data_IF_586716872865
#
_entry.id   IF_586716872865
#
_cell.length_a   1.000
_cell.length_b   1.000
_cell.length_c   1.000
_cell.angle_alpha   90.00
_cell.angle_beta   90.00
_cell.angle_gamma   90.00
#
_symmetry.space_group_name_H-M   'P 1'
#
loop_
_entity.id
_entity.type
_entity.pdbx_description
1 polymer ?
#
# COMPACT_ATOMS: atom_id res chain seq x y z
N UNK A 1 9.52 13.01 -31.29
CA UNK A 1 8.98 13.88 -30.38
C UNK A 1 9.23 12.93 -29.02
N UNK A 2 9.77 13.78 -28.19
CA UNK A 2 10.27 13.63 -26.43
C UNK A 2 8.92 13.62 -25.53
N UNK A 3 9.10 12.65 -25.14
CA UNK A 3 7.56 12.21 -23.90
C UNK A 3 8.17 13.17 -22.93
N UNK A 4 7.34 13.87 -22.53
CA UNK A 4 7.65 14.50 -20.78
C UNK A 4 8.26 13.83 -20.00
N UNK A 5 9.39 13.58 -19.27
CA UNK A 5 9.86 12.98 -18.16
C UNK A 5 8.94 13.46 -17.01
N UNK A 6 8.01 12.43 -16.54
CA UNK A 6 6.88 13.17 -15.04
C UNK A 6 8.41 13.53 -14.30
N UNK A 7 7.56 14.63 -13.69
CA UNK A 7 7.89 14.96 -12.78
C UNK A 7 7.59 13.89 -11.28
N UNK A 8 9.04 14.09 -10.74
CA UNK A 8 9.01 12.75 -9.89
C UNK A 8 8.09 13.65 -8.68
N UNK A 9 7.20 12.72 -7.63
CA UNK A 9 6.46 13.31 -6.79
C UNK A 9 6.45 14.42 -5.55
N UNK A 10 6.28 15.43 -5.42
CA UNK A 10 7.39 16.27 -4.75
C UNK A 10 7.27 15.85 -3.56
N UNK A 11 8.85 17.06 -2.54
CA UNK A 11 9.35 16.07 -1.46
C UNK A 11 8.19 16.33 -0.48
N UNK A 12 8.54 15.61 1.05
CA UNK A 12 7.84 15.64 1.85
C UNK A 12 7.77 17.77 2.11
N UNK A 13 6.24 17.98 1.91
CA UNK A 13 6.56 19.56 2.68
C UNK A 13 6.40 19.88 3.83
N UNK A 14 6.82 20.10 5.17
CA UNK A 14 6.60 20.63 5.93
C UNK A 14 4.78 20.88 6.32
N UNK A 15 4.18 20.21 6.47
CA UNK A 15 2.74 20.58 6.72
C UNK A 15 2.35 21.77 8.02
N UNK A 16 2.10 22.61 8.25
CA UNK A 16 1.81 23.10 9.67
C UNK A 16 0.89 22.37 10.82
N UNK A 17 1.52 22.30 11.60
CA UNK A 17 0.51 22.02 12.78
C UNK A 17 -1.05 21.53 13.00
N UNK A 18 -1.90 21.09 12.04
CA UNK A 18 -3.07 21.58 11.78
C UNK A 18 -3.42 20.83 13.36
N UNK A 19 -4.13 21.02 14.14
CA UNK A 19 -5.31 20.33 15.13
C UNK A 19 -5.94 19.96 14.75
N UNK A 20 -6.06 18.98 15.14
CA UNK A 20 -6.31 17.88 14.89
C UNK A 20 -8.36 17.86 14.75
N UNK A 21 -8.98 17.88 13.53
CA UNK A 21 -10.05 17.97 13.66
C UNK A 21 -10.76 17.25 14.70
N UNK A 22 -11.69 17.73 15.48
CA UNK A 22 -12.64 17.50 16.32
C UNK A 22 -13.93 17.39 16.06
N UNK A 23 -14.68 16.01 16.04
CA UNK A 23 -16.10 16.27 15.82
C UNK A 23 -17.04 16.61 16.87
N UNK A 24 -18.08 17.94 16.37
CA UNK A 24 -18.83 18.53 16.99
C UNK A 24 -19.25 17.19 17.63
N UNK A 25 -19.56 17.96 18.97
CA UNK A 25 -20.03 17.08 20.12
C UNK A 25 -21.54 16.54 20.50
N UNK A 26 -22.01 17.23 19.55
CA UNK A 26 -23.79 16.96 19.73
C UNK A 26 -23.73 16.20 18.99
N UNK A 27 -24.92 15.05 19.86
CA UNK A 27 -25.77 14.19 18.61
C UNK A 27 -26.21 14.99 17.53
N UNK A 28 -26.16 14.31 16.56
CA UNK A 28 -26.66 14.71 15.51
C UNK A 28 -28.51 14.34 15.51
N UNK A 29 -29.27 15.22 16.10
CA UNK A 29 -30.76 14.97 15.99
C UNK A 29 -31.05 15.23 14.07
N UNK A 30 -31.59 13.68 13.90
CA UNK A 30 -32.31 13.61 12.76
C UNK A 30 -31.82 14.31 11.29
N UNK A 31 -30.54 14.35 10.99
CA UNK A 31 -29.96 15.66 9.80
C UNK A 31 -29.67 14.48 8.87
N UNK A 32 -30.33 14.72 7.53
CA UNK A 32 -29.78 13.97 6.70
C UNK A 32 -28.25 13.80 6.37
N UNK A 33 -27.21 12.55 6.29
CA UNK A 33 -26.17 12.79 5.82
C UNK A 33 -25.81 12.24 4.20
N UNK A 34 -25.58 13.50 3.70
CA UNK A 34 -25.00 12.64 2.13
C UNK A 34 -23.87 12.02 2.08
N UNK A 35 -24.23 10.57 1.42
CA UNK A 35 -22.97 10.39 1.49
C UNK A 35 -22.35 10.43 -0.41
N UNK A 36 -21.56 10.38 -1.01
CA UNK A 36 -21.08 10.09 -2.36
C UNK A 36 -20.17 9.12 -2.36
N UNK A 37 -20.58 8.19 -3.61
CA UNK A 37 -19.73 7.14 -3.49
C UNK A 37 -18.95 7.82 -5.33
N UNK A 38 -17.67 7.75 -5.43
CA UNK A 38 -17.21 8.32 -6.63
C UNK A 38 -16.09 6.77 -7.11
N UNK A 39 -16.54 6.10 -6.43
CA UNK A 39 -16.39 4.52 -6.59
C UNK A 39 -17.33 3.84 -7.39
N UNK A 40 -17.46 2.92 -8.15
CA UNK A 40 -18.43 1.87 -8.34
C UNK A 40 -19.06 1.35 -6.88
N UNK A 41 -20.35 1.59 -6.55
CA UNK A 41 -20.70 0.13 -5.21
C UNK A 41 -21.73 -0.80 -5.98
N UNK A 42 -21.26 -1.64 -5.22
CA UNK A 42 -22.27 -2.82 -5.62
C UNK A 42 -23.58 -3.08 -4.64
N UNK A 43 -24.66 -3.59 -5.62
CA UNK A 43 -25.87 -3.39 -5.22
C UNK A 43 -26.02 -3.63 -3.18
N UNK A 44 -25.52 -4.67 -2.99
CA UNK A 44 -24.87 -5.03 -1.53
C UNK A 44 -24.61 -4.45 -0.83
N UNK A 45 -23.07 -4.09 -1.53
CA UNK A 45 -22.50 -2.76 -0.77
C UNK A 45 -23.41 -1.41 -0.28
N UNK A 46 -24.18 -0.88 -1.28
CA UNK A 46 -24.68 -0.01 -0.81
C UNK A 46 -26.15 -0.39 -0.14
N UNK A 47 -26.66 -1.42 -0.10
CA UNK A 47 -27.43 -1.67 0.76
C UNK A 47 -27.33 -2.24 2.29
N UNK A 48 -26.03 -2.24 2.29
CA UNK A 48 -25.26 -2.01 3.82
C UNK A 48 -25.25 -1.28 4.17
N UNK A 49 -24.82 0.10 3.28
CA UNK A 49 -24.42 1.40 3.98
C UNK A 49 -25.46 1.77 4.40
N UNK A 50 -26.71 2.52 3.15
CA UNK A 50 -27.98 2.47 3.53
C UNK A 50 -28.51 2.00 5.00
N UNK A 51 -28.26 0.66 5.16
CA UNK A 51 -28.51 -0.12 6.55
C UNK A 51 -28.46 0.68 7.39
N UNK A 52 -27.20 1.54 7.81
CA UNK A 52 -26.81 2.25 9.07
C UNK A 52 -26.97 2.97 9.55
N UNK A 53 -28.13 3.77 9.11
CA UNK A 53 -29.18 4.52 9.72
C UNK A 53 -30.49 5.42 9.18
N UNK A 54 -30.98 5.47 8.99
CA UNK A 54 -32.23 6.03 8.04
C UNK A 54 -32.47 7.68 7.93
N UNK A 55 -30.82 8.89 8.39
CA UNK A 55 -30.72 9.66 8.11
C UNK A 55 -29.65 9.32 6.85
N UNK A 56 -28.79 8.22 6.57
CA UNK A 56 -27.71 8.04 5.20
C UNK A 56 -28.94 8.38 3.70
N UNK A 57 -28.26 9.07 3.15
CA UNK A 57 -28.52 9.52 2.00
C UNK A 57 -27.51 9.14 0.92
N UNK A 58 -27.30 7.66 0.36
CA UNK A 58 -26.20 7.42 -0.38
C UNK A 58 -26.43 7.67 -2.44
N UNK A 59 -25.65 8.50 -2.81
CA UNK A 59 -25.37 8.70 -4.08
C UNK A 59 -24.30 7.20 -4.79
N UNK A 60 -24.29 6.70 -5.60
CA UNK A 60 -23.57 6.11 -6.39
C UNK A 60 -23.37 6.92 -7.61
N UNK A 61 -21.89 7.60 -7.80
CA UNK A 61 -21.96 8.22 -8.94
C UNK A 61 -20.60 7.39 -9.70
N UNK A 62 -20.21 6.20 -9.24
CA UNK A 62 -19.14 5.13 -9.83
C UNK A 62 -18.91 5.44 -11.39
N UNK A 63 -18.39 5.79 -11.95
CA UNK A 63 -17.95 6.12 -13.22
C UNK A 63 -18.35 7.18 -13.94
N UNK A 64 -18.63 8.35 -12.82
CA UNK A 64 -18.85 9.26 -13.56
C UNK A 64 -18.05 10.12 -13.85
N UNK A 65 -16.89 10.02 -12.94
CA UNK A 65 -15.75 11.33 -13.30
C UNK A 65 -14.59 10.26 -13.79
N UNK A 66 -15.01 8.90 -14.41
CA UNK A 66 -14.04 8.54 -15.83
C UNK A 66 -13.33 9.05 -16.99
N UNK A 67 -14.16 10.22 -17.36
CA UNK A 67 -13.52 10.94 -18.42
C UNK A 67 -13.22 11.86 -17.83
N UNK A 68 -12.80 12.61 -16.61
CA UNK A 68 -12.33 13.73 -16.02
C UNK A 68 -11.17 12.97 -15.54
N UNK A 69 -10.97 12.15 -14.47
CA UNK A 69 -9.73 10.87 -14.56
C UNK A 69 -8.56 11.10 -15.85
N UNK A 70 -9.45 10.48 -17.08
CA UNK A 70 -8.39 10.34 -18.31
C UNK A 70 -7.98 11.35 -18.53
N UNK A 71 -8.69 12.58 -18.25
CA UNK A 71 -7.64 13.95 -18.34
C UNK A 71 -6.38 14.53 -17.69
N UNK A 72 -6.85 13.69 -16.19
CA UNK A 72 -5.99 14.43 -15.01
C UNK A 72 -5.03 13.49 -15.02
N UNK A 73 -5.00 12.12 -15.03
CA UNK A 73 -4.55 10.77 -14.20
C UNK A 73 -3.44 10.66 -15.96
N UNK A 74 -2.04 10.24 -15.41
CA UNK A 74 -1.56 9.36 -16.26
C UNK A 74 -2.38 8.04 -17.54
N UNK A 75 -2.07 8.23 -18.46
CA UNK A 75 -2.54 7.12 -19.32
C UNK A 75 -2.07 5.82 -18.95
N UNK A 76 -1.17 4.91 -18.13
CA UNK A 76 -0.66 3.94 -17.80
C UNK A 76 -1.54 4.03 -16.51
N UNK A 77 -2.16 4.50 -15.77
CA UNK A 77 -3.20 4.69 -14.54
C UNK A 77 -4.44 4.17 -14.63
N UNK A 78 -5.03 4.91 -16.04
CA UNK A 78 -5.86 5.14 -16.89
C UNK A 78 -6.65 3.78 -17.31
N UNK A 79 -5.16 3.16 -17.74
CA UNK A 79 -5.32 1.72 -18.59
C UNK A 79 -5.09 0.90 -17.46
N UNK A 80 -5.45 1.15 -16.38
CA UNK A 80 -4.91 -0.32 -15.56
C UNK A 80 -6.59 -0.04 -14.88
N UNK A 81 -7.15 1.39 -14.01
CA UNK A 81 -8.08 1.12 -13.43
C UNK A 81 -9.19 1.58 -13.46
N UNK A 82 -9.52 2.16 -14.87
CA UNK A 82 -10.80 2.35 -15.88
C UNK A 82 -11.44 1.60 -16.58
N UNK A 83 -12.38 0.95 -16.95
CA UNK A 83 -13.20 0.25 -17.65
C UNK A 83 -12.37 0.54 -18.98
N UNK A 84 -11.95 -0.06 -19.88
CA UNK A 84 -11.96 0.65 -21.39
C UNK A 84 -13.44 1.46 -21.98
N UNK A 85 -12.44 2.54 -22.78
CA UNK A 85 -13.31 3.19 -23.31
C UNK A 85 -14.68 4.16 -22.62
N UNK A 86 -14.81 3.79 -21.02
CA UNK A 86 -15.51 4.85 -20.34
C UNK A 86 -15.05 6.15 -20.12
N UNK A 87 -15.81 6.80 -20.71
CA UNK A 87 -16.21 8.41 -20.72
C UNK A 87 -16.32 9.29 -18.97
N UNK A 88 -17.43 8.57 -18.59
CA UNK A 88 -18.21 9.21 -17.68
C UNK A 88 -19.57 9.55 -18.59
N UNK A 89 -20.72 9.92 -17.61
CA UNK A 89 -22.24 9.72 -18.30
C UNK A 89 -22.80 11.13 -17.52
N UNK A 90 -21.96 11.93 -16.70
CA UNK A 90 -22.13 13.24 -16.60
C UNK A 90 -21.62 14.37 -17.15
N UNK A 91 -22.28 15.42 -17.34
CA UNK A 91 -21.71 16.67 -17.07
C UNK A 91 -20.35 17.38 -16.07
N UNK A 92 -19.78 18.54 -16.24
CA UNK A 92 -18.88 18.98 -15.29
C UNK A 92 -19.96 19.34 -14.08
N UNK A 93 -20.85 20.09 -14.36
CA UNK A 93 -21.52 21.03 -13.34
C UNK A 93 -22.59 19.95 -12.80
N UNK A 94 -22.83 18.94 -13.22
CA UNK A 94 -23.58 17.37 -12.78
C UNK A 94 -22.99 17.33 -11.18
N UNK A 95 -21.60 16.30 -11.47
CA UNK A 95 -20.45 16.26 -10.83
C UNK A 95 -20.01 17.32 -9.37
N UNK A 96 -20.14 18.37 -10.38
CA UNK A 96 -19.55 19.61 -9.19
C UNK A 96 -21.02 19.41 -8.57
N UNK A 97 -22.46 19.49 -8.67
CA UNK A 97 -23.19 19.69 -7.36
C UNK A 97 -23.21 18.62 -6.73
N UNK A 98 -22.93 17.34 -7.21
CA UNK A 98 -22.94 16.04 -6.44
C UNK A 98 -21.29 16.40 -5.40
N UNK A 99 -20.32 16.64 -5.36
CA UNK A 99 -19.33 16.87 -4.85
C UNK A 99 -19.90 18.11 -3.49
N UNK A 100 -20.29 19.36 -3.79
CA UNK A 100 -21.02 19.97 -3.60
C UNK A 100 -22.30 19.94 -2.36
N UNK A 101 -22.91 19.14 -2.48
CA UNK A 101 -24.16 18.50 -1.60
C UNK A 101 -23.02 16.93 -0.76
N UNK A 102 -21.88 16.72 -0.49
CA UNK A 102 -21.68 15.55 -0.45
C UNK A 102 -21.12 16.33 1.15
N UNK A 103 -20.81 15.52 2.26
CA UNK A 103 -20.31 15.65 3.59
C UNK A 103 -19.65 14.25 3.85
N UNK A 104 -20.05 13.09 3.01
CA UNK A 104 -19.12 12.04 2.98
C UNK A 104 -18.78 11.63 1.49
N UNK A 105 -17.64 11.32 1.60
CA UNK A 105 -17.46 10.50 0.29
C UNK A 105 -16.42 9.69 0.45
N UNK A 106 -16.97 8.55 -0.41
CA UNK A 106 -16.44 6.88 -0.54
C UNK A 106 -15.94 6.70 -1.52
N UNK A 107 -14.29 6.52 -1.59
CA UNK A 107 -13.17 7.12 -2.92
C UNK A 107 -12.72 5.81 -2.76
N UNK A 108 -11.59 6.37 -3.51
CA UNK A 108 -10.20 5.19 -4.35
C UNK A 108 -9.54 5.57 -5.12
N UNK A 109 -8.93 5.09 -6.11
CA UNK A 109 -7.82 4.93 -7.10
C UNK A 109 -8.57 4.83 -8.41
N UNK A 110 -8.26 5.68 -9.33
CA UNK A 110 -7.87 6.95 -9.01
C UNK A 110 -9.23 7.93 -8.67
N UNK A 111 -9.01 9.09 -8.18
CA UNK A 111 -9.99 10.02 -8.06
C UNK A 111 -9.56 11.75 -8.91
N UNK A 112 -10.60 12.62 -8.60
CA UNK A 112 -10.32 13.54 -9.01
C UNK A 112 -9.59 14.34 -7.92
N UNK A 113 -8.80 15.45 -8.92
CA UNK A 113 -7.06 16.05 -8.06
C UNK A 113 -7.71 16.83 -7.29
N UNK A 114 -8.63 17.71 -7.47
CA UNK A 114 -9.27 18.86 -7.06
C UNK A 114 -10.22 18.92 -6.30
N UNK A 115 -10.50 17.27 -5.63
CA UNK A 115 -11.67 17.47 -4.56
C UNK A 115 -12.16 17.64 -3.47
N UNK A 116 -11.23 18.67 -2.92
CA UNK A 116 -11.59 19.57 -1.91
C UNK A 116 -11.99 20.59 -1.94
N UNK A 117 -11.67 21.42 -3.17
CA UNK A 117 -12.11 22.80 -3.35
C UNK A 117 -13.28 22.59 -4.11
N UNK A 118 -13.77 20.92 -4.77
CA UNK A 118 -15.46 20.90 -5.27
C UNK A 118 -16.20 20.93 -4.60
N UNK A 119 -15.82 19.89 -2.84
CA UNK A 119 -16.70 19.54 -2.27
C UNK A 119 -16.30 20.37 -0.81
N UNK A 120 -17.05 21.49 -0.83
CA UNK A 120 -17.10 22.56 0.24
C UNK A 120 -17.52 21.99 1.80
N UNK A 121 -18.28 21.01 1.67
CA UNK A 121 -19.44 20.50 2.76
C UNK A 121 -18.72 19.59 3.47
N UNK A 122 -17.69 19.14 2.84
CA UNK A 122 -16.68 17.55 3.00
C UNK A 122 -16.22 17.53 4.39
N UNK A 123 -16.76 16.53 5.18
CA UNK A 123 -16.37 16.73 6.25
C UNK A 123 -15.81 15.46 7.03
N UNK A 124 -16.11 13.88 5.85
CA UNK A 124 -15.11 12.67 6.06
C UNK A 124 -14.48 12.16 4.92
N UNK A 125 -13.42 11.95 4.21
CA UNK A 125 -13.43 11.05 3.39
C UNK A 125 -12.98 9.92 3.80
N UNK A 126 -13.36 8.23 2.90
CA UNK A 126 -12.88 7.36 3.09
C UNK A 126 -12.56 6.90 1.91
N UNK A 127 -11.35 6.52 2.11
CA UNK A 127 -10.63 5.50 1.06
C UNK A 127 -10.51 4.41 1.27
N UNK A 128 -10.61 3.64 0.52
CA UNK A 128 -11.34 2.26 0.28
C UNK A 128 -9.79 0.98 0.17
N UNK A 129 -8.55 1.87 -0.72
CA UNK A 129 -7.78 0.76 0.24
C UNK A 129 -6.95 1.35 0.94
N UNK A 130 -6.10 0.42 1.44
CA UNK A 130 -5.59 0.13 2.90
C UNK A 130 -4.54 1.22 3.23
N UNK A 131 -3.82 2.05 2.04
CA UNK A 131 -2.80 2.91 1.67
C UNK A 131 -3.23 4.63 1.64
N UNK A 132 -2.68 5.12 2.17
CA UNK A 132 -2.93 6.70 1.45
C UNK A 132 -1.88 7.37 0.64
N UNK A 133 -1.10 7.06 0.04
CA UNK A 133 0.27 7.94 -0.62
C UNK A 133 0.04 8.21 -1.92
N UNK A 134 -1.20 7.45 -2.43
CA UNK A 134 -1.95 7.94 -3.43
C UNK A 134 -2.56 9.71 -3.51
N UNK A 135 -3.05 9.89 -2.39
CA UNK A 135 -3.57 10.91 -1.86
C UNK A 135 -2.73 11.96 -1.86
N UNK A 136 -1.30 12.15 -1.56
CA UNK A 136 -0.41 13.02 -2.35
C UNK A 136 -0.62 13.94 -3.58
N UNK A 137 -1.47 13.16 -4.56
CA UNK A 137 -1.54 13.83 -5.88
C UNK A 137 -2.61 14.81 -5.49
N UNK A 138 -3.62 14.77 -5.11
CA UNK A 138 -4.45 15.48 -4.53
C UNK A 138 -4.85 16.44 -3.63
N UNK A 139 -5.41 17.59 -4.00
CA UNK A 139 -5.82 18.61 -2.55
C UNK A 139 -6.58 17.96 -1.71
N UNK A 140 -7.21 16.77 -1.46
CA UNK A 140 -6.72 15.89 -0.13
C UNK A 140 -5.94 15.56 0.76
N UNK A 141 -4.72 16.14 0.36
CA UNK A 141 -3.51 15.76 1.38
C UNK A 141 -3.08 16.85 2.41
N UNK A 142 -2.87 16.83 3.12
CA UNK A 142 -2.91 17.74 4.26
C UNK A 142 -4.38 18.66 5.01
N UNK A 143 -5.21 18.20 4.04
CA UNK A 143 -6.67 19.16 4.24
C UNK A 143 -7.44 18.99 5.53
N UNK A 144 -8.22 20.02 5.83
CA UNK A 144 -9.12 19.67 7.18
C UNK A 144 -9.77 18.61 6.75
N UNK A 145 -10.36 17.89 6.22
CA UNK A 145 -11.29 16.65 5.85
C UNK A 145 -10.91 15.59 6.70
N UNK A 146 -11.67 15.19 7.27
CA UNK A 146 -10.99 13.58 8.40
C UNK A 146 -11.11 12.35 7.17
N UNK A 147 -9.72 11.71 6.90
CA UNK A 147 -9.32 10.68 6.31
C UNK A 147 -9.17 9.44 6.54
N UNK A 148 -9.73 8.54 6.48
CA UNK A 148 -9.56 7.27 6.71
C UNK A 148 -9.60 6.35 5.44
N UNK A 149 -8.85 5.12 5.76
CA UNK A 149 -8.92 4.32 5.51
C UNK A 149 -9.20 2.76 5.72
N UNK A 150 -8.77 1.98 4.78
CA UNK A 150 -9.11 0.38 5.18
C UNK A 150 -8.40 -0.11 5.67
N UNK A 151 -7.28 0.30 6.09
CA UNK A 151 -5.95 -0.29 6.69
C UNK A 151 -6.15 -1.40 8.01
N UNK A 152 -5.56 -2.24 8.06
CA UNK A 152 -5.89 -3.71 8.36
C UNK A 152 -7.11 -4.24 8.48
N UNK A 153 -7.72 -3.98 7.02
CA UNK A 153 -8.96 -4.95 6.63
C UNK A 153 -7.94 -5.39 5.08
N UNK A 154 -8.74 -6.68 4.71
CA UNK A 154 -8.18 -7.18 3.65
C UNK A 154 -6.84 -8.48 4.87
N UNK A 155 -6.63 -9.26 3.74
CA UNK A 155 -5.86 -10.42 4.42
C UNK A 155 -4.08 -10.03 4.71
N UNK A 156 -4.21 -9.45 5.46
CA UNK A 156 -2.63 -9.36 6.22
C UNK A 156 -1.86 -10.99 5.58
N UNK A 157 -2.44 -11.82 6.18
CA UNK A 157 -1.91 -13.38 5.88
C UNK A 157 -1.72 -13.37 4.48
N UNK A 158 -2.29 -13.12 3.64
CA UNK A 158 -2.07 -12.99 2.09
C UNK A 158 -1.12 -12.26 1.77
N UNK A 159 -0.86 -11.12 1.82
CA UNK A 159 0.27 -10.51 1.86
C UNK A 159 1.50 -11.20 2.43
N UNK A 160 1.53 -11.80 3.18
CA UNK A 160 2.44 -12.39 3.97
C UNK A 160 3.19 -13.55 3.62
N UNK A 161 1.85 -14.74 2.66
CA UNK A 161 1.81 -15.62 2.33
C UNK A 161 2.94 -15.52 0.83
N UNK A 162 2.22 -14.20 0.16
CA UNK A 162 3.35 -13.88 -1.07
C UNK A 162 4.74 -13.50 -0.68
N UNK A 163 4.83 -12.78 0.33
CA UNK A 163 6.69 -12.58 0.75
C UNK A 163 7.08 -14.03 0.79
N UNK A 164 6.38 -14.68 1.57
CA UNK A 164 7.11 -16.32 2.31
C UNK A 164 6.94 -16.95 0.12
N UNK A 165 6.18 -16.86 -0.38
CA UNK A 165 6.25 -17.30 -2.42
C UNK A 165 7.08 -16.80 -2.82
N UNK A 166 7.92 -15.93 -2.29
CA UNK A 166 8.93 -14.80 -2.93
C UNK A 166 10.50 -15.26 -2.35
N UNK A 167 10.35 -15.49 -1.27
CA UNK A 167 11.26 -16.06 -0.14
C UNK A 167 11.79 -17.43 -0.95
N UNK A 168 10.71 -18.25 -0.76
CA UNK A 168 10.72 -19.58 -1.56
C UNK A 168 11.07 -20.14 -3.02
N UNK A 169 10.99 -18.69 -3.95
CA UNK A 169 10.74 -18.41 -5.24
C UNK A 169 12.66 -18.45 -5.47
N UNK A 170 13.23 -17.62 -4.97
CA UNK A 170 14.55 -17.49 -4.92
C UNK A 170 15.59 -18.71 -3.97
N UNK A 171 15.03 -19.31 -2.93
CA UNK A 171 15.38 -19.93 -2.09
C UNK A 171 16.28 -21.23 -2.59
N UNK A 172 14.95 -21.48 -3.59
CA UNK A 172 14.56 -22.43 -4.41
C UNK A 172 14.95 -22.40 -5.87
N UNK A 173 15.77 -21.53 -6.14
CA UNK A 173 16.37 -20.91 -7.70
C UNK A 173 15.28 -21.03 -8.51
N UNK A 174 13.54 -21.29 -8.42
CA UNK A 174 12.49 -21.19 -9.56
C UNK A 174 12.49 -19.94 -10.11
N UNK A 175 13.94 -18.92 -10.34
CA UNK A 175 13.77 -18.17 -11.46
C UNK A 175 14.51 -18.76 -12.12
N UNK A 176 15.19 -19.10 -12.01
CA UNK A 176 15.67 -20.13 -13.46
C UNK A 176 14.74 -20.91 -14.78
N UNK A 177 13.93 -21.53 -13.61
CA UNK A 177 12.87 -22.26 -14.15
C UNK A 177 12.40 -21.95 -15.54
N UNK A 178 11.90 -20.34 -15.75
CA UNK A 178 11.35 -19.26 -16.58
C UNK A 178 12.59 -19.80 -17.64
N UNK A 179 13.51 -19.48 -17.96
CA UNK A 179 15.03 -19.43 -18.33
C UNK A 179 14.94 -20.53 -19.24
N UNK A 180 15.48 -22.07 -18.17
CA UNK A 180 15.91 -23.41 -18.61
C UNK A 180 14.59 -23.75 -19.18
N UNK A 181 13.11 -23.56 -18.98
CA UNK A 181 12.27 -23.96 -19.87
C UNK A 181 12.10 -23.06 -20.84
N UNK A 182 12.51 -22.03 -21.69
CA UNK A 182 11.94 -21.57 -22.48
C UNK A 182 13.69 -22.10 -23.56
N UNK A 183 14.69 -21.95 -23.13
CA UNK A 183 16.08 -23.00 -23.75
C UNK A 183 16.00 -24.30 -23.24
N UNK A 184 14.50 -24.67 -23.19
CA UNK A 184 15.00 -26.25 -23.21
C UNK A 184 15.51 -27.27 -22.63
N UNK A 185 16.21 -26.56 -21.37
CA UNK A 185 17.53 -27.25 -20.78
C UNK A 185 16.60 -27.88 -19.29
N UNK A 186 17.14 -29.69 -19.80
CA UNK A 186 16.44 -29.97 -18.23
C UNK A 186 17.99 -30.65 -17.89
N UNK A 187 18.81 -29.79 -17.18
CA UNK A 187 19.85 -29.82 -16.50
C UNK A 187 19.93 -29.49 -14.68
N UNK A 188 20.35 -30.26 -13.95
CA UNK A 188 20.01 -30.06 -12.41
C UNK A 188 21.32 -29.02 -11.81
N UNK A 189 22.44 -28.67 -12.76
CA UNK A 189 23.46 -28.21 -12.76
C UNK A 189 23.14 -26.68 -12.77
N UNK A 190 23.58 -25.88 -11.59
CA UNK A 190 23.38 -24.74 -11.54
C UNK A 190 22.42 -24.20 -10.86
N UNK A 191 21.63 -24.76 -9.83
CA UNK A 191 20.24 -24.88 -9.09
C UNK A 191 21.05 -24.92 -7.94
N UNK A 192 21.10 -23.60 -7.23
CA UNK A 192 21.76 -23.81 -5.92
C UNK A 192 20.78 -23.46 -5.02
N UNK A 193 19.81 -24.03 -4.76
CA UNK A 193 18.85 -24.03 -3.49
C UNK A 193 19.36 -24.20 -1.79
N UNK A 194 18.70 -23.22 -1.29
CA UNK A 194 18.93 -23.38 0.14
C UNK A 194 17.81 -23.64 1.14
N UNK A 195 18.49 -24.00 2.40
CA UNK A 195 17.11 -24.79 3.65
C UNK A 195 16.94 -23.55 4.05
N UNK A 196 15.92 -23.22 4.08
CA UNK A 196 15.38 -22.36 5.12
C UNK A 196 15.48 -22.50 6.93
N UNK A 197 15.97 -23.75 7.10
CA UNK A 197 15.28 -23.90 8.42
C UNK A 197 16.99 -23.43 9.05
N UNK A 198 16.93 -22.98 10.13
CA UNK A 198 18.09 -22.35 10.81
C UNK A 198 18.63 -21.30 9.92
N UNK A 199 18.12 -20.28 8.88
CA UNK A 199 18.04 -18.76 8.22
C UNK A 199 17.64 -17.88 8.97
N UNK A 200 17.93 -16.75 8.53
CA UNK A 200 17.85 -15.45 9.35
C UNK A 200 17.12 -14.55 8.42
N UNK A 201 15.49 -13.94 8.84
CA UNK A 201 14.79 -13.52 7.96
C UNK A 201 14.75 -12.04 9.08
N UNK A 202 14.80 -11.15 8.29
CA UNK A 202 14.62 -9.61 8.95
C UNK A 202 13.33 -8.96 8.35
N UNK A 203 12.32 -8.88 8.74
CA UNK A 203 11.55 -8.12 9.22
C UNK A 203 11.35 -6.27 9.28
N UNK A 204 11.33 -5.44 8.19
CA UNK A 204 11.19 -4.02 8.37
C UNK A 204 9.97 -3.77 8.78
N UNK A 205 9.48 -3.51 9.93
CA UNK A 205 8.05 -2.72 10.05
C UNK A 205 7.09 -4.47 10.67
N UNK A 206 6.81 -4.93 11.80
CA UNK A 206 6.18 -5.52 12.44
C UNK A 206 4.85 -5.16 13.29
N UNK A 207 4.25 -4.75 11.95
CA UNK A 207 3.04 -4.68 12.36
C UNK A 207 2.13 -5.59 12.26
N UNK A 208 0.59 -5.51 11.22
CA UNK A 208 0.01 -6.55 11.18
C UNK A 208 0.78 -7.60 9.83
N UNK A 209 0.90 -7.15 8.69
CA UNK A 209 1.67 -7.80 8.39
C UNK A 209 2.72 -8.52 8.27
N UNK A 210 3.63 -7.65 8.79
CA UNK A 210 5.23 -7.98 9.64
C UNK A 210 5.05 -9.04 10.81
N UNK A 211 4.01 -9.38 11.22
CA UNK A 211 3.94 -10.42 12.53
C UNK A 211 3.70 -11.75 12.05
N UNK A 212 2.63 -11.53 10.23
CA UNK A 212 2.33 -13.03 9.79
C UNK A 212 3.39 -13.89 9.43
N UNK A 213 4.45 -12.40 8.61
CA UNK A 213 5.28 -12.74 7.89
C UNK A 213 6.29 -13.66 8.81
N UNK A 214 6.84 -12.76 10.11
CA UNK A 214 7.78 -13.15 10.96
C UNK A 214 6.98 -14.93 11.76
N UNK A 215 5.67 -14.71 11.67
CA UNK A 215 5.04 -16.39 12.26
C UNK A 215 5.61 -17.21 11.06
N UNK A 216 5.24 -17.19 10.00
CA UNK A 216 5.36 -18.04 9.09
C UNK A 216 6.36 -17.92 8.79
N UNK A 217 7.59 -17.31 8.60
CA UNK A 217 9.24 -17.76 8.55
C UNK A 217 9.72 -18.73 9.33
N UNK A 218 9.34 -17.99 10.53
CA UNK A 218 9.32 -18.95 11.73
C UNK A 218 8.72 -20.65 11.66
N UNK A 219 7.35 -20.72 11.37
CA UNK A 219 7.13 -21.89 11.41
C UNK A 219 7.84 -22.91 9.72
N UNK A 220 8.72 -22.27 9.02
CA UNK A 220 9.80 -22.84 8.11
C UNK A 220 11.00 -22.76 8.63
N UNK A 221 11.09 -22.51 9.93
CA UNK A 221 12.40 -23.38 10.69
C UNK A 221 13.46 -21.77 10.52
N UNK A 222 13.08 -20.62 10.44
CA UNK A 222 14.13 -19.55 10.19
C UNK A 222 13.81 -18.61 11.68
N UNK A 223 15.06 -18.19 11.95
CA UNK A 223 14.96 -17.25 12.72
C UNK A 223 14.60 -16.12 12.70
N UNK A 224 13.79 -15.33 13.15
CA UNK A 224 12.93 -13.90 12.66
C UNK A 224 13.41 -13.19 13.61
N UNK A 225 13.67 -12.10 13.12
CA UNK A 225 13.56 -10.70 13.84
C UNK A 225 13.99 -9.84 12.78
N UNK A 226 13.04 -8.74 13.99
CA UNK A 226 12.43 -7.47 13.08
C UNK A 226 12.51 -5.98 13.56
N UNK A 227 11.99 -4.94 12.99
CA UNK A 227 12.21 -3.49 13.33
C UNK A 227 10.95 -2.86 13.68
N UNK A 228 10.61 -1.98 14.20
CA UNK A 228 9.81 -1.05 14.85
C UNK A 228 10.08 -0.14 14.83
N UNK A 229 8.90 1.43 14.45
CA UNK A 229 9.62 2.84 14.71
C UNK A 229 9.57 3.30 16.15
N UNK A 230 8.96 2.23 16.90
CA UNK A 230 8.77 2.65 18.21
C UNK A 230 8.97 1.45 19.44
N UNK A 231 10.28 0.62 19.36
CA UNK A 231 10.13 -0.08 20.48
C UNK A 231 9.50 -0.23 21.88
N UNK A 232 9.26 -0.88 22.05
CA UNK A 232 8.43 -1.07 23.64
C UNK A 232 9.21 -1.88 24.60
N UNK A 233 9.72 -1.85 24.97
CA UNK A 233 11.01 -2.36 25.95
C UNK A 233 9.92 -3.22 26.68
N UNK A 234 10.09 -4.74 27.26
CA UNK A 234 9.23 -5.30 28.41
C UNK A 234 7.77 -5.56 27.86
N UNK A 235 7.44 -5.49 26.44
CA UNK A 235 6.58 -6.33 25.80
C UNK A 235 6.72 -7.52 25.64
N UNK A 236 6.09 -8.26 25.63
CA UNK A 236 6.37 -9.56 24.70
C UNK A 236 6.27 -9.78 23.33
N UNK A 237 7.58 -10.69 22.73
CA UNK A 237 7.43 -10.49 21.29
C UNK A 237 6.53 -11.47 20.83
N UNK A 238 6.24 -11.07 19.46
CA UNK A 238 5.32 -11.06 18.70
C UNK A 238 5.60 -13.34 18.38
N UNK A 239 4.54 -13.76 18.34
CA UNK A 239 4.83 -15.40 17.79
C UNK A 239 5.74 -15.51 16.72
N UNK A 240 6.93 -16.21 16.93
CA UNK A 240 7.69 -15.93 15.72
C UNK A 240 8.82 -15.57 16.12
N UNK A 241 9.36 -14.37 16.63
CA UNK A 241 10.17 -13.65 16.62
C UNK A 241 10.88 -13.81 17.68
N UNK A 242 12.50 -14.07 17.54
CA UNK A 242 13.51 -14.10 18.24
C UNK A 242 14.01 -12.80 19.15
N UNK A 243 14.01 -11.50 17.84
CA UNK A 243 13.92 -10.01 18.19
C UNK A 243 13.29 -9.02 18.09
N UNK A 244 12.92 -7.93 18.70
CA UNK A 244 12.45 -6.57 17.88
C UNK A 244 13.62 -5.43 18.49
N UNK A 245 14.00 -4.90 17.37
CA UNK A 245 14.54 -3.61 17.88
C UNK A 245 13.90 -2.47 17.14
N UNK A 246 14.62 -1.59 17.42
CA UNK A 246 14.30 0.06 16.82
C UNK A 246 14.94 0.31 15.67
N UNK A 247 14.81 1.74 14.93
CA UNK A 247 15.69 1.85 13.52
C UNK A 247 16.66 1.98 13.58
N UNK A 248 17.58 2.12 15.29
CA UNK A 248 19.39 2.07 14.85
C UNK A 248 19.75 0.55 15.07
N UNK A 249 18.63 -0.61 15.39
CA UNK A 249 18.75 -2.00 14.79
C UNK A 249 19.02 -2.44 13.44
N UNK A 250 18.36 -1.67 12.94
CA UNK A 250 18.73 -2.40 11.08
C UNK A 250 19.43 -2.84 10.68
N UNK A 251 20.53 -1.72 10.38
CA UNK A 251 22.02 -1.86 9.98
C UNK A 251 22.78 -3.50 10.05
N UNK A 252 22.79 -3.54 11.44
CA UNK A 252 22.87 -4.98 12.17
C UNK A 252 22.08 -6.15 11.51
N UNK A 253 20.97 -5.61 12.26
CA UNK A 253 19.78 -7.30 11.65
C UNK A 253 20.07 -7.25 9.94
N UNK A 254 20.43 -6.47 8.96
CA UNK A 254 20.78 -6.33 7.92
C UNK A 254 21.56 -7.31 7.03
N UNK A 255 23.17 -6.68 8.60
CA UNK A 255 24.54 -7.65 7.83
C UNK A 255 24.06 -9.49 8.26
N UNK A 256 23.13 -9.92 9.22
CA UNK A 256 23.09 -11.13 9.91
C UNK A 256 22.08 -11.82 8.78
N UNK A 257 21.45 -11.17 8.28
CA UNK A 257 19.68 -11.68 7.43
C UNK A 257 20.20 -12.18 5.83
N UNK A 258 19.54 -13.61 6.04
CA UNK A 258 19.64 -14.28 4.63
C UNK A 258 18.72 -13.76 4.03
N UNK A 259 17.40 -12.93 4.35
CA UNK A 259 16.61 -12.69 4.15
C UNK A 259 15.98 -11.77 4.62
N UNK A 260 15.41 -10.08 3.76
CA UNK A 260 14.80 -9.13 4.45
C UNK A 260 13.52 -8.59 3.69
N UNK A 261 12.37 -8.68 4.32
CA UNK A 261 11.24 -8.38 4.40
C UNK A 261 10.88 -7.11 4.80
N UNK A 262 10.51 -5.92 3.68
CA UNK A 262 10.11 -5.49 3.91
C UNK A 262 8.63 -4.54 4.10
N UNK A 263 8.05 -4.67 5.31
CA UNK A 263 6.69 -4.60 5.75
C UNK A 263 6.66 -3.00 6.19
N UNK A 264 6.62 -2.19 6.15
CA UNK A 264 6.66 -0.77 7.39
C UNK A 264 6.21 0.08 5.89
N UNK A 265 6.04 1.33 6.70
CA UNK A 265 5.04 2.38 5.85
C UNK A 265 6.11 2.98 5.31
N UNK A 266 5.77 3.81 4.19
CA UNK A 266 6.48 4.93 3.36
C UNK A 266 6.34 6.46 4.36
N UNK A 267 7.28 7.01 4.93
CA UNK A 267 7.47 8.11 5.40
C UNK A 267 8.15 8.52 5.28
N UNK A 268 8.60 10.15 5.31
CA UNK A 268 9.84 10.37 5.56
C UNK A 268 11.08 9.81 6.14
N UNK A 269 10.82 9.40 6.94
CA UNK A 269 12.08 8.45 7.57
C UNK A 269 12.09 7.09 6.94
N UNK A 270 11.53 6.98 5.96
CA UNK A 270 11.45 5.31 5.50
C UNK A 270 11.73 5.68 3.82
N UNK A 271 11.64 6.90 3.41
CA UNK A 271 12.17 6.82 2.13
C UNK A 271 13.48 6.61 1.54
N UNK A 272 13.51 6.26 0.72
CA UNK A 272 14.91 5.54 0.60
C UNK A 272 15.82 5.07 1.45
N UNK A 273 15.06 4.17 2.46
CA UNK A 273 15.52 3.50 3.73
C UNK A 273 16.64 2.55 2.80
N UNK A 274 16.26 1.71 1.82
CA UNK A 274 17.28 0.78 1.15
C UNK A 274 17.90 1.65 0.18
N UNK A 275 19.30 2.06 0.80
CA UNK A 275 20.30 2.94 -0.10
C UNK A 275 21.31 2.21 -0.12
N UNK A 276 22.11 2.55 -1.51
CA UNK A 276 23.22 1.54 -1.72
C UNK A 276 24.43 1.22 -0.18
N UNK A 277 24.60 2.17 0.39
CA UNK A 277 24.97 2.12 1.91
C UNK A 277 24.32 0.55 2.71
N UNK A 278 23.27 0.39 2.71
CA UNK A 278 22.26 -0.16 3.39
C UNK A 278 22.50 -2.05 2.66
N UNK A 279 22.59 -1.69 0.80
CA UNK A 279 22.48 -2.89 0.05
C UNK A 279 23.87 -3.11 0.44
N UNK A 280 24.89 -2.67 0.63
CA UNK A 280 26.41 -3.05 1.02
C UNK A 280 26.59 -3.73 2.00
N UNK A 281 25.41 -3.90 2.80
CA UNK A 281 25.62 -3.94 4.45
C UNK A 281 25.23 -5.40 4.71
N UNK A 282 23.77 -5.26 3.87
CA UNK A 282 23.01 -6.91 3.56
C UNK A 282 24.37 -8.09 3.23
N UNK A 283 23.75 -9.22 3.95
CA UNK A 283 24.58 -10.03 4.00
C UNK A 283 24.70 -10.94 2.28
N UNK A 284 26.07 -11.27 1.33
CA UNK A 284 26.00 -11.82 0.45
C UNK A 284 25.03 -12.91 -0.39
N UNK A 285 24.82 -12.81 -0.96
CA UNK A 285 23.58 -13.47 -1.33
C UNK A 285 22.30 -13.78 -0.59
N UNK A 286 21.88 -12.33 -0.04
CA UNK A 286 20.21 -12.63 0.48
C UNK A 286 19.62 -11.93 -0.65
N UNK A 287 18.19 -12.26 -0.28
CA UNK A 287 17.03 -12.05 -0.81
C UNK A 287 16.44 -10.36 -0.34
N UNK A 288 15.84 -9.84 -1.25
CA UNK A 288 15.01 -8.81 -0.69
C UNK A 288 13.28 -8.86 -0.96
N UNK A 289 12.99 -9.02 0.03
CA UNK A 289 11.06 -8.71 -0.55
C UNK A 289 10.43 -7.12 0.01
N UNK A 290 10.06 -6.37 -0.85
CA UNK A 290 9.20 -5.61 -0.83
C UNK A 290 7.99 -5.69 -0.99
N UNK A 291 6.63 -5.39 -0.05
CA UNK A 291 5.28 -5.56 -0.42
C UNK A 291 4.67 -4.67 0.49
N UNK A 292 5.68 -3.09 0.49
CA UNK A 292 5.31 -1.92 1.05
C UNK A 292 4.69 -0.81 0.30
N UNK A 293 6.35 -0.58 -0.32
CA UNK A 293 6.12 1.17 -0.87
C UNK A 293 7.43 0.69 -1.85
N UNK A 294 7.38 1.32 -3.22
CA UNK A 294 8.78 1.38 -3.87
C UNK A 294 9.59 2.42 -3.43
N UNK A 295 9.21 3.35 -2.98
CA UNK A 295 9.71 4.43 -2.51
C UNK A 295 10.83 4.23 -1.13
N UNK A 296 10.62 3.07 -0.69
CA UNK A 296 11.28 2.92 0.38
C UNK A 296 12.44 2.28 -0.17
N UNK A 297 12.58 1.82 -1.11
CA UNK A 297 14.21 1.53 -1.83
C UNK A 297 14.64 2.27 -2.78
N UNK A 298 15.87 2.86 -3.06
CA UNK A 298 16.38 3.63 -3.67
C UNK A 298 17.23 2.11 -4.84
N UNK A 299 16.15 2.23 -6.31
CA UNK A 299 15.86 1.52 -7.18
C UNK A 299 17.32 1.18 -7.77
N UNK A 300 17.83 2.57 -8.02
CA UNK A 300 19.09 2.70 -8.98
C UNK A 300 20.58 1.79 -7.73
N UNK A 301 20.00 1.87 -6.70
CA UNK A 301 21.15 1.12 -5.73
C UNK A 301 20.70 -0.43 -5.56
N UNK A 302 19.55 -0.84 -5.70
CA UNK A 302 18.70 -2.12 -5.82
C UNK A 302 19.82 -3.23 -7.25
N UNK A 303 19.44 -2.13 -8.29
CA UNK A 303 19.96 -2.71 -9.49
C UNK A 303 21.78 -3.11 -9.49
N UNK A 304 21.99 -1.91 -9.19
CA UNK A 304 23.73 -2.44 -8.57
C UNK A 304 23.95 -3.28 -7.86
N UNK A 305 23.29 -3.41 -6.92
CA UNK A 305 23.40 -4.40 -5.74
C UNK A 305 22.96 -5.53 -6.59
N UNK A 306 21.91 -6.33 -7.24
CA UNK A 306 21.88 -7.30 -8.13
C UNK A 306 22.96 -7.39 -9.06
N UNK A 307 23.53 -6.28 -9.67
CA UNK A 307 24.69 -6.29 -10.51
C UNK A 307 26.05 -6.91 -10.03
N UNK A 308 25.89 -6.58 -9.06
CA UNK A 308 27.43 -7.13 -8.46
C UNK A 308 27.01 -8.23 -7.49
N UNK A 309 26.08 -9.13 -7.42
CA UNK A 309 25.80 -9.98 -6.80
C UNK A 309 25.96 -10.22 -5.28
N UNK A 310 25.55 -9.03 -5.04
CA UNK A 310 25.77 -8.59 -3.99
C UNK A 310 24.18 -9.10 -3.06
N UNK A 311 23.11 -9.50 -3.84
CA UNK A 311 21.60 -9.65 -3.74
C UNK A 311 21.66 -10.89 -4.74
N UNK A 312 21.33 -12.17 -3.63
CA UNK A 312 20.56 -13.54 -4.76
C UNK A 312 19.56 -12.80 -5.87
N UNK A 313 18.75 -12.17 -4.82
CA UNK A 313 17.48 -11.61 -6.14
C UNK A 313 16.75 -10.15 -4.78
N UNK A 314 15.78 -10.06 -6.13
CA UNK A 314 14.55 -9.42 -5.55
C UNK A 314 13.17 -9.82 -5.52
N UNK A 315 12.10 -9.58 -4.64
CA UNK A 315 10.48 -9.38 -4.75
C UNK A 315 9.97 -8.39 -4.74
N UNK A 316 9.44 -7.67 -5.77
CA UNK A 316 8.93 -6.49 -5.78
C UNK A 316 7.39 -6.37 -6.16
N UNK A 317 6.74 -6.23 -5.15
CA UNK A 317 5.09 -6.06 -5.41
C UNK A 317 4.57 -4.98 -6.06
N UNK A 318 6.16 -3.52 -5.40
CA UNK A 318 5.34 -2.59 -5.66
C UNK A 318 7.25 -1.97 -6.22
N UNK A 319 7.15 -0.74 -6.82
CA UNK A 319 8.47 -0.17 -7.42
C UNK A 319 7.61 1.96 -7.25
N UNK A 320 8.72 2.91 -7.93
CA UNK A 320 8.92 3.98 -7.70
C UNK A 320 7.73 4.11 -8.83
N UNK A 321 6.58 5.01 -8.40
CA UNK A 321 5.78 5.33 -9.84
C UNK A 321 5.05 4.22 -10.23
N UNK A 322 4.96 3.28 -9.53
CA UNK A 322 3.80 1.96 -10.14
C UNK A 322 2.45 2.34 -10.71
N UNK A 323 2.08 3.62 -9.89
CA UNK A 323 0.65 4.57 -10.49
C UNK A 323 0.92 5.28 -11.79
N UNK A 324 2.14 5.57 -12.55
CA UNK A 324 2.34 6.23 -13.15
C UNK A 324 2.99 5.94 -14.41
N UNK A 325 3.73 4.94 -14.12
CA UNK A 325 4.48 4.54 -15.50
C UNK A 325 5.22 3.06 -15.39
N UNK A 326 4.99 2.25 -16.33
CA UNK A 326 5.58 0.75 -15.89
C UNK A 326 6.87 0.66 -15.27
N UNK A 327 6.83 -0.41 -14.98
CA UNK A 327 8.64 -0.76 -13.96
C UNK A 327 9.74 -0.91 -15.39
N UNK A 328 10.86 0.01 -14.30
CA UNK A 328 12.11 0.06 -15.03
C UNK A 328 12.46 -0.87 -15.87
N UNK A 329 13.25 -0.80 -17.24
CA UNK A 329 13.37 -1.75 -18.22
C UNK A 329 14.68 -2.53 -17.31
N UNK A 330 15.12 -1.70 -16.13
CA UNK A 330 16.20 -2.58 -16.22
C UNK A 330 16.06 -3.58 -14.58
N UNK A 331 15.02 -3.16 -14.06
CA UNK A 331 14.25 -4.09 -12.84
C UNK A 331 13.69 -5.38 -13.99
N UNK A 332 12.65 -4.58 -14.94
CA UNK A 332 11.57 -5.71 -15.10
C UNK A 332 12.43 -6.78 -16.39
N UNK A 333 13.58 -6.46 -17.00
CA UNK A 333 14.47 -7.19 -17.57
C UNK A 333 15.98 -8.29 -16.75
N UNK A 334 15.75 -7.75 -15.46
CA UNK A 334 16.56 -8.69 -14.62
C UNK A 334 16.07 -10.02 -14.19
N UNK A 335 16.68 -11.30 -14.41
CA UNK A 335 16.22 -12.21 -13.73
C UNK A 335 16.30 -12.73 -12.47
N UNK A 336 16.84 -11.58 -11.86
CA UNK A 336 16.75 -11.81 -10.03
C UNK A 336 16.22 -11.19 -9.75
N UNK A 337 14.55 -10.51 -10.62
CA UNK A 337 14.33 -9.76 -9.86
C UNK A 337 12.60 -10.54 -10.51
N UNK A 338 11.80 -10.94 -9.12
CA UNK A 338 10.13 -10.97 -9.32
C UNK A 338 9.44 -9.90 -9.36
N UNK A 339 8.95 -9.27 -9.88
CA UNK A 339 8.11 -8.13 -9.98
C UNK A 339 6.94 -8.37 -10.43
N UNK A 340 6.26 -7.86 -9.71
CA UNK A 340 4.19 -8.06 -9.46
C UNK A 340 3.49 -6.92 -10.04
N UNK A 341 2.27 -6.83 -9.87
CA UNK A 341 1.73 -5.50 -10.43
C UNK A 341 0.50 -5.29 -9.07
N UNK A 342 1.38 -5.14 -7.71
CA UNK A 342 1.17 -4.50 -6.60
C UNK A 342 -0.42 -5.30 -6.34
N UNK A 343 -0.25 -6.77 -6.75
CA UNK A 343 -1.46 -8.28 -6.45
C UNK A 343 -0.85 -8.92 -5.04
N UNK A 344 -0.11 -8.55 -4.24
CA UNK A 344 0.29 -9.19 -2.79
C UNK A 344 -0.81 -9.97 -1.93
N UNK A 345 -1.82 -8.48 -1.83
CA UNK A 345 -3.36 -8.40 -1.18
C UNK A 345 -3.99 -8.93 -1.90
N UNK A 346 -4.18 -9.56 -2.61
CA UNK A 346 -5.26 -10.43 -3.50
C UNK A 346 -5.37 -11.71 -2.51
N UNK A 347 -6.34 -12.15 -2.68
CA UNK A 347 -7.27 -13.47 -1.70
C UNK A 347 -8.62 -13.61 -2.70
N UNK A 348 -8.84 -14.68 -2.18
CA UNK A 348 -10.13 -15.37 -2.22
C UNK A 348 -10.92 -15.02 -1.19
N UNK A 349 -10.54 -15.00 0.03
CA UNK A 349 -11.55 -14.93 1.39
C UNK A 349 -11.45 -13.26 1.59
N UNK A 350 -11.10 -12.01 0.58
CA UNK A 350 -10.98 -11.05 0.57
C UNK A 350 -12.49 -9.89 -0.13
N UNK A 351 -13.30 -10.76 -0.03
CA UNK A 351 -14.67 -10.10 -0.62
C UNK A 351 -15.44 -8.64 0.19
N UNK A 352 -15.31 -8.49 1.09
CA UNK A 352 -16.27 -7.12 1.99
C UNK A 352 -15.40 -6.68 3.26
N UNK A 353 -14.45 -6.88 3.51
CA UNK A 353 -13.83 -5.72 4.61
C UNK A 353 -13.55 -4.84 4.70
N UNK A 354 -13.64 -3.53 3.51
CA UNK A 354 -13.40 -2.23 3.30
C UNK A 354 -14.72 -1.63 4.08
N UNK A 355 -15.90 -2.36 3.14
CA UNK A 355 -17.36 -1.71 3.37
C UNK A 355 -17.49 -1.89 4.88
N UNK A 356 -16.97 -3.25 5.98
CA UNK A 356 -17.03 -3.13 6.91
C UNK A 356 -16.57 -2.12 8.47
N UNK A 357 -15.41 -1.74 7.76
CA UNK A 357 -14.64 -0.56 8.36
C UNK A 357 -15.11 0.69 8.32
N UNK A 358 -16.23 1.10 6.53
CA UNK A 358 -16.79 2.23 6.30
C UNK A 358 -17.99 2.16 7.18
N UNK A 359 -18.72 1.19 7.75
CA UNK A 359 -20.19 1.20 7.94
C UNK A 359 -19.65 1.47 9.85
N UNK A 360 -18.81 1.17 10.14
CA UNK A 360 -18.56 0.70 11.50
C UNK A 360 -18.13 2.02 11.74
N UNK A 361 -17.03 3.09 10.86
CA UNK A 361 -16.68 4.14 10.84
C UNK A 361 -18.32 5.39 10.67
N UNK A 362 -18.92 4.82 9.89
CA UNK A 362 -20.46 5.71 9.48
C UNK A 362 -21.07 5.42 10.98
N UNK A 363 -21.15 4.66 11.73
CA UNK A 363 -21.83 4.99 13.08
C UNK A 363 -20.82 5.42 14.07
N UNK A 364 -19.68 5.12 14.41
CA UNK A 364 -19.00 6.11 14.87
C UNK A 364 -19.25 7.63 14.37
N UNK A 365 -18.73 7.81 13.42
CA UNK A 365 -19.74 9.33 12.46
C UNK A 365 -20.59 9.92 13.06
N UNK A 366 -21.65 9.15 13.23
CA UNK A 366 -23.07 9.33 13.62
C UNK A 366 -23.63 9.62 14.89
N UNK A 367 -22.49 8.74 16.03
CA UNK A 367 -22.42 8.86 17.31
C UNK A 367 -21.72 9.53 17.55
N UNK A 368 -21.02 10.80 16.78
CA UNK A 368 -20.11 12.13 16.80
C UNK A 368 -18.68 11.05 18.08
N UNK A 369 -18.47 9.85 17.78
CA UNK A 369 -17.55 8.95 18.17
C UNK A 369 -16.37 9.01 17.07
N UNK A 370 -14.57 8.98 18.04
CA UNK A 370 -13.66 9.02 17.08
C UNK A 370 -13.91 7.82 15.90
N UNK A 371 -13.16 7.95 14.95
CA UNK A 371 -12.64 7.13 14.03
C UNK A 371 -11.65 6.31 14.00
N UNK A 372 -11.97 5.07 13.96
CA UNK A 372 -10.62 3.97 12.91
C UNK A 372 -9.98 4.47 12.10
N UNK A 373 -8.69 4.57 11.91
CA UNK A 373 -7.61 4.13 10.75
C UNK A 373 -8.12 5.99 10.20
N UNK A 374 -8.53 6.80 11.06
CA UNK A 374 -7.96 8.08 10.55
C UNK A 374 -6.56 8.25 9.85
N UNK A 375 -6.17 8.93 9.46
CA UNK A 375 -4.83 9.61 8.17
C UNK A 375 -4.06 11.02 9.78
N UNK A 376 -2.85 10.22 10.04
CA UNK A 376 -2.10 11.18 10.24
C UNK A 376 -1.20 11.48 9.28
N UNK A 377 -1.37 13.31 9.00
CA UNK A 377 -0.85 13.64 7.93
C UNK A 377 0.49 13.92 8.32
N UNK A 378 1.19 14.41 9.40
CA UNK A 378 2.69 14.48 9.88
C UNK A 378 3.26 12.50 9.30
N UNK A 379 2.72 11.91 9.91
CA UNK A 379 3.11 10.68 9.90
C UNK A 379 2.99 9.85 8.39
N UNK A 380 1.92 10.21 7.61
CA UNK A 380 1.39 9.59 6.07
C UNK A 380 0.57 8.54 5.79
N UNK A 381 0.18 8.03 7.14
CA UNK A 381 -1.04 7.12 7.51
C UNK A 381 -1.64 7.15 8.35
#
# INVERSE_FOLDING_TARGET
VAVPVARAPPPFVDAPAIERPVLPKAKVAMREVNILSIQRTSPAERARIEAVDPAVRFTDAGGWFDGEIRETWPAFTVSRYLPAGSLGRSTREERDRLLAAAEIILGGWPFPLDLRARAPRLRWFHQRPAGASNLRRGDLWGSDVIVTTSRGVGSPLAIAEYAVAGILYFAKSFNRIAEDREARIFDHRGYRSVQLDGKRCCVVGTGGIGRDVGRLCAGLGMRVVGTRRTPRPGEPLPPGFAEIGGPSDLDRFLGQSDFVVICCQWTPETDRLFDARRFALMKPGSVLVNVARGEIVDEEALAEALAREQLRGAVLDVYVGEFEHPPPARLWSDPKVLITPHVSGASDENRHGGIDVFCDNLRAYLDGRPLRNVIDWDRGY
#
